data_IF_164250664037
#
_entry.id   IF_164250664037
#
_cell.length_a   1.000
_cell.length_b   1.000
_cell.length_c   1.000
_cell.angle_alpha   90.00
_cell.angle_beta   90.00
_cell.angle_gamma   90.00
#
_symmetry.space_group_name_H-M   'P 1'
#
loop_
_entity.id
_entity.type
_entity.pdbx_description
1 polymer ?
#
# COMPACT_ATOMS: atom_id res chain seq x y z
N UNK A 1 33.88 -10.58 -15.70
CA UNK A 1 33.86 -11.00 -14.13
C UNK A 1 32.83 -10.18 -13.54
N UNK A 2 33.16 -8.91 -13.57
CA UNK A 2 32.46 -7.85 -12.30
C UNK A 2 30.85 -7.86 -12.62
N UNK A 3 30.21 -7.87 -14.06
CA UNK A 3 28.91 -7.97 -13.58
C UNK A 3 27.74 -9.01 -13.23
N UNK A 4 28.54 -9.93 -12.74
CA UNK A 4 27.78 -11.49 -11.81
C UNK A 4 27.99 -10.91 -10.84
N UNK A 5 28.51 -10.13 -10.31
CA UNK A 5 28.60 -10.10 -8.84
C UNK A 5 27.81 -8.69 -8.11
N UNK A 6 27.38 -8.11 -9.06
CA UNK A 6 26.58 -6.67 -9.32
C UNK A 6 25.13 -6.77 -8.85
N UNK A 7 24.59 -7.92 -9.85
CA UNK A 7 23.25 -8.68 -9.56
C UNK A 7 22.89 -9.23 -8.36
N UNK A 8 24.35 -10.07 -8.25
CA UNK A 8 24.27 -10.76 -6.74
C UNK A 8 23.93 -10.28 -5.68
N UNK A 9 24.72 -9.36 -5.30
CA UNK A 9 24.42 -8.29 -4.14
C UNK A 9 22.98 -7.50 -4.65
N UNK A 10 22.59 -6.80 -5.56
CA UNK A 10 21.26 -6.07 -5.49
C UNK A 10 20.26 -7.43 -5.36
N UNK A 11 20.24 -8.37 -5.57
CA UNK A 11 18.84 -9.23 -5.18
C UNK A 11 19.16 -9.63 -3.53
N UNK A 12 20.20 -9.76 -2.96
CA UNK A 12 20.52 -9.87 -1.64
C UNK A 12 19.97 -8.73 -0.77
N UNK A 13 20.36 -7.36 -1.35
CA UNK A 13 19.74 -6.31 -0.72
C UNK A 13 18.28 -6.21 -0.76
N UNK A 14 17.51 -6.42 -2.12
CA UNK A 14 16.10 -6.78 -2.22
C UNK A 14 15.68 -7.93 -1.24
N UNK A 15 16.29 -9.02 -0.95
CA UNK A 15 15.74 -10.20 -0.42
C UNK A 15 15.86 -9.49 1.28
N UNK A 16 16.81 -8.88 1.89
CA UNK A 16 16.61 -8.22 3.08
C UNK A 16 15.95 -7.16 3.24
N UNK A 17 15.58 -6.25 2.18
CA UNK A 17 14.42 -5.35 2.08
C UNK A 17 12.99 -5.91 2.75
N UNK A 18 12.82 -6.99 2.18
CA UNK A 18 11.06 -7.21 1.94
C UNK A 18 11.47 -8.65 2.65
N UNK A 19 12.36 -9.11 3.79
CA UNK A 19 12.19 -10.13 4.64
C UNK A 19 11.17 -10.89 5.03
N UNK A 20 9.97 -10.27 5.09
CA UNK A 20 8.75 -10.36 5.33
C UNK A 20 8.02 -10.64 5.01
N UNK A 21 8.40 -10.91 3.32
CA UNK A 21 7.75 -10.42 2.18
C UNK A 21 7.31 -11.80 1.54
N UNK A 22 5.64 -12.29 1.65
CA UNK A 22 5.57 -13.55 0.43
C UNK A 22 5.98 -13.74 -0.98
N UNK A 23 6.11 -14.47 -1.49
CA UNK A 23 7.06 -15.42 -2.25
C UNK A 23 6.62 -13.91 -4.00
N UNK A 24 4.74 -14.42 -3.97
CA UNK A 24 4.06 -13.74 -5.07
C UNK A 24 3.90 -12.35 -4.62
N UNK A 25 3.99 -11.56 -3.41
CA UNK A 25 4.33 -9.86 -3.17
C UNK A 25 5.43 -9.71 -4.12
N UNK A 26 6.34 -10.44 -3.28
CA UNK A 26 8.01 -10.24 -3.91
C UNK A 26 8.41 -9.89 -5.61
N UNK A 27 7.48 -10.93 -6.19
CA UNK A 27 7.59 -11.51 -7.67
C UNK A 27 6.89 -9.81 -8.26
N UNK A 28 5.80 -9.27 -7.93
CA UNK A 28 4.76 -7.98 -8.10
C UNK A 28 6.12 -7.22 -7.61
N UNK A 29 6.53 -7.04 -6.89
CA UNK A 29 7.34 -6.00 -6.76
C UNK A 29 8.53 -5.30 -7.87
N UNK A 30 9.20 -6.69 -7.71
CA UNK A 30 10.49 -7.14 -8.49
C UNK A 30 9.81 -6.52 -10.03
N UNK A 31 8.64 -6.82 -10.45
CA UNK A 31 7.71 -6.52 -12.09
C UNK A 31 8.08 -4.94 -12.08
N UNK A 32 7.58 -4.62 -10.76
CA UNK A 32 7.09 -3.21 -10.99
C UNK A 32 8.20 -1.97 -11.39
N UNK A 33 9.01 -2.77 -10.20
CA UNK A 33 10.60 -2.18 -10.31
C UNK A 33 11.31 -2.22 -11.67
N UNK A 34 11.32 -3.61 -11.97
CA UNK A 34 12.79 -3.41 -12.83
C UNK A 34 12.00 -3.75 -14.61
N UNK A 35 10.74 -3.90 -14.39
CA UNK A 35 10.39 -3.84 -15.65
C UNK A 35 9.43 -3.07 -16.23
N UNK A 36 8.53 -2.48 -14.96
CA UNK A 36 7.28 -1.10 -15.14
C UNK A 36 8.05 -0.10 -14.93
N UNK A 37 9.50 -0.14 -14.51
CA UNK A 37 10.34 1.27 -14.32
C UNK A 37 10.11 1.94 -12.94
N UNK A 38 9.22 1.83 -12.02
CA UNK A 38 8.53 2.76 -11.53
C UNK A 38 9.25 2.68 -9.84
N UNK A 39 9.56 3.94 -9.80
CA UNK A 39 10.66 4.95 -8.80
C UNK A 39 10.76 3.63 -7.19
N UNK A 40 11.99 3.72 -6.41
CA UNK A 40 11.60 3.16 -5.43
C UNK A 40 10.33 3.49 -4.42
N UNK A 41 10.22 4.69 -4.14
CA UNK A 41 9.34 4.87 -3.34
C UNK A 41 7.87 4.57 -3.49
N UNK A 42 7.73 4.30 -4.91
CA UNK A 42 6.44 3.58 -5.46
C UNK A 42 6.18 1.92 -4.94
N UNK A 43 7.19 1.73 -5.16
CA UNK A 43 7.51 0.26 -4.40
C UNK A 43 7.42 -0.19 -3.39
N UNK A 44 8.02 0.69 -1.95
CA UNK A 44 8.00 1.01 -0.85
C UNK A 44 6.64 1.21 -0.76
N UNK A 45 5.56 1.71 -1.05
CA UNK A 45 4.46 2.12 -0.78
C UNK A 45 3.54 0.75 -1.29
N UNK A 46 3.55 0.31 -2.18
CA UNK A 46 3.40 -1.16 -2.62
C UNK A 46 3.16 -1.89 -1.89
N UNK A 47 4.60 -2.15 -1.31
CA UNK A 47 4.91 -3.32 -0.70
C UNK A 47 4.35 -2.98 0.93
N UNK A 48 4.21 -1.49 0.96
CA UNK A 48 3.83 -1.48 2.34
C UNK A 48 2.02 -1.40 2.65
N UNK A 49 1.54 -1.17 1.20
CA UNK A 49 0.33 -1.25 1.11
C UNK A 49 -0.71 -2.73 1.22
N UNK A 50 0.36 -3.35 0.78
CA UNK A 50 -0.33 -4.88 0.58
C UNK A 50 0.10 -5.50 1.91
N UNK A 51 1.09 -5.31 2.36
CA UNK A 51 1.67 -6.18 3.55
C UNK A 51 1.08 -5.75 4.48
N UNK A 52 0.09 -4.68 4.74
CA UNK A 52 -0.94 -4.42 5.47
C UNK A 52 -2.65 -5.20 4.77
N UNK A 53 -2.56 -5.53 3.93
CA UNK A 53 -3.57 -6.06 3.62
C UNK A 53 -3.47 -7.45 3.65
N UNK A 54 -2.89 -7.83 3.38
CA UNK A 54 -2.23 -9.49 3.31
C UNK A 54 -2.54 -9.93 5.61
N UNK A 55 -1.79 -8.70 6.01
CA UNK A 55 -1.66 -9.32 6.90
C UNK A 55 -3.60 -8.99 7.42
N UNK A 56 -4.21 -8.13 7.62
CA UNK A 56 -5.88 -8.19 7.86
C UNK A 56 -6.50 -9.22 7.11
N UNK A 57 -6.02 -9.67 5.91
CA UNK A 57 -6.36 -10.98 5.39
C UNK A 57 -5.98 -12.22 6.38
N UNK A 58 -4.94 -12.45 6.68
CA UNK A 58 -4.52 -13.13 7.72
C UNK A 58 -5.48 -13.19 8.99
N UNK A 59 -5.57 -12.09 9.55
CA UNK A 59 -6.20 -11.41 10.97
C UNK A 59 -7.95 -12.38 11.06
N UNK A 60 -8.39 -11.53 9.61
CA UNK A 60 -9.66 -12.09 9.56
C UNK A 60 -9.73 -13.68 9.15
N UNK A 61 -9.24 -14.23 8.41
CA UNK A 61 -9.20 -15.78 8.21
C UNK A 61 -9.02 -16.80 9.63
N UNK A 62 -7.74 -16.62 10.11
CA UNK A 62 -7.41 -17.20 11.38
C UNK A 62 -8.70 -16.97 12.70
N UNK A 63 -9.61 -16.24 12.60
CA UNK A 63 -10.40 -15.51 13.60
C UNK A 63 -9.46 -15.28 14.53
N UNK A 64 -8.76 -14.01 14.43
CA UNK A 64 -8.01 -13.48 15.14
C UNK A 64 -8.75 -12.18 15.98
N UNK A 65 -8.41 -12.23 17.70
CA UNK A 65 -9.11 -10.64 17.74
C UNK A 65 -8.77 -9.53 16.99
N UNK A 66 -9.52 -8.60 16.83
CA UNK A 66 -9.26 -7.11 15.96
C UNK A 66 -8.55 -6.22 16.63
N UNK A 67 -8.18 -6.45 17.79
CA UNK A 67 -7.04 -5.95 18.88
C UNK A 67 -5.75 -6.55 18.35
N UNK A 68 -5.80 -7.66 17.68
CA UNK A 68 -4.31 -7.76 17.63
C UNK A 68 -3.71 -6.96 16.49
N UNK A 69 -2.55 -6.99 17.00
CA UNK A 69 -1.55 -6.08 16.45
C UNK A 69 -0.91 -6.41 15.16
N UNK A 70 -1.36 -5.71 13.94
CA UNK A 70 -1.50 -6.47 12.43
C UNK A 70 -0.24 -6.64 12.00
N UNK A 71 1.00 -5.75 13.03
CA UNK A 71 2.34 -5.62 12.56
C UNK A 71 3.14 -6.81 13.24
N UNK A 72 2.60 -7.45 13.75
CA UNK A 72 2.90 -9.27 14.46
C UNK A 72 2.69 -9.56 13.82
N UNK A 73 1.34 -9.62 12.69
CA UNK A 73 1.59 -11.08 11.35
C UNK A 73 2.05 -11.26 10.85
N UNK A 74 2.66 -12.85 10.56
CA UNK A 74 3.66 -13.55 9.34
C UNK A 74 2.95 -13.58 8.51
N UNK A 75 3.42 -13.19 7.50
CA UNK A 75 2.43 -13.11 5.79
C UNK A 75 3.66 -14.38 4.94
N UNK A 76 4.82 -14.79 5.40
CA UNK A 76 6.05 -15.09 4.47
C UNK A 76 5.41 -16.86 3.94
N UNK A 77 4.04 -17.40 4.39
CA UNK A 77 3.42 -18.18 3.95
C UNK A 77 2.19 -17.81 3.28
N UNK A 78 1.87 -16.81 3.08
CA UNK A 78 1.07 -16.56 1.96
C UNK A 78 1.60 -16.80 0.65
N UNK A 79 0.52 -17.76 -0.05
CA UNK A 79 0.73 -18.17 -1.58
C UNK A 79 -0.22 -17.77 -2.12
N UNK A 80 -0.20 -18.43 -3.77
CA UNK A 80 -1.83 -18.03 -4.46
C UNK A 80 -2.59 -18.98 -4.00
N UNK A 81 -2.66 -19.80 -3.47
CA UNK A 81 -3.86 -20.36 -3.04
C UNK A 81 -4.85 -19.59 -1.87
N UNK A 82 -3.94 -19.04 -1.14
CA UNK A 82 -4.53 -18.17 -0.14
C UNK A 82 -5.31 -16.99 -0.62
N UNK A 83 -4.41 -16.39 -1.74
CA UNK A 83 -4.98 -15.40 -2.09
C UNK A 83 -5.96 -15.18 -3.19
N UNK A 84 -5.88 -16.41 -3.68
CA UNK A 84 -7.47 -17.04 -4.67
C UNK A 84 -8.87 -17.23 -3.89
N UNK A 85 -8.61 -17.31 -2.82
CA UNK A 85 -9.75 -17.07 -1.71
C UNK A 85 -10.10 -16.05 -1.34
N UNK A 86 -9.78 -15.02 -1.81
CA UNK A 86 -9.81 -13.29 -1.01
C UNK A 86 -11.30 -12.68 -2.34
N UNK A 87 -12.07 -12.61 -1.87
CA UNK A 87 -13.31 -12.45 -2.58
C UNK A 87 -13.33 -10.66 -2.37
N UNK A 88 -14.04 -9.47 -2.90
CA UNK A 88 -15.06 -8.89 -3.23
C UNK A 88 -15.22 -8.17 -1.88
N UNK A 89 -15.80 -9.04 -0.64
CA UNK A 89 -16.12 -8.58 0.61
C UNK A 89 -15.01 -8.28 1.68
N UNK A 90 -14.14 -9.32 1.36
CA UNK A 90 -12.82 -9.54 2.00
C UNK A 90 -11.87 -7.89 2.06
N UNK A 91 -12.18 -7.78 0.80
CA UNK A 91 -12.04 -5.96 0.59
C UNK A 91 -12.55 -5.44 0.69
N UNK A 92 -14.22 -4.85 0.94
CA UNK A 92 -15.14 -4.16 1.53
C UNK A 92 -14.73 -4.20 3.19
N UNK A 93 -14.44 -5.34 3.60
CA UNK A 93 -14.34 -5.43 5.17
C UNK A 93 -13.29 -4.84 5.14
N UNK A 94 -11.83 -5.24 4.39
CA UNK A 94 -10.91 -4.10 4.68
C UNK A 94 -10.93 -2.65 4.36
N UNK A 95 -11.67 -2.23 3.50
CA UNK A 95 -11.89 -0.51 3.65
C UNK A 95 -12.44 -0.38 4.73
N UNK A 96 -13.21 -1.16 5.20
CA UNK A 96 -14.35 -0.35 6.39
C UNK A 96 -13.46 -0.27 7.92
N UNK A 97 -12.63 -1.62 8.07
CA UNK A 97 -11.69 -1.37 8.83
C UNK A 97 -10.41 -0.24 8.84
N UNK A 98 -10.18 0.05 7.97
CA UNK A 98 -9.27 1.76 7.40
C UNK A 98 -10.14 2.30 7.97
N UNK A 99 -11.01 2.66 7.87
CA UNK A 99 -12.09 3.89 7.83
C UNK A 99 -12.59 3.95 9.40
N UNK A 100 -12.86 2.87 9.81
CA UNK A 100 -13.15 3.32 11.14
C UNK A 100 -12.31 2.64 12.26
N UNK A 101 -11.69 1.64 12.36
CA UNK A 101 -11.51 1.03 13.43
C UNK A 101 -9.65 0.86 13.41
N UNK A 102 -8.83 0.96 12.58
CA UNK A 102 -7.70 1.59 12.67
C UNK A 102 -7.26 2.75 13.40
N UNK A 103 -6.06 2.25 14.49
CA UNK A 103 -5.96 3.41 15.09
C UNK A 103 -4.61 4.03 14.25
N UNK A 104 -4.81 5.48 14.29
CA UNK A 104 -3.93 6.44 13.85
C UNK A 104 -2.45 6.47 14.52
N UNK A 105 -2.89 6.53 15.70
CA UNK A 105 -1.56 7.00 17.20
C UNK A 105 -1.91 6.24 18.08
N UNK A 106 -2.25 4.78 17.77
CA UNK A 106 -1.78 3.62 19.00
C UNK A 106 -0.52 4.16 20.36
N UNK A 107 -0.96 4.26 21.29
CA UNK A 107 -0.56 4.57 22.57
C UNK A 107 -0.78 6.02 22.62
N UNK A 108 -1.51 6.88 22.66
CA UNK A 108 -1.81 8.39 22.79
C UNK A 108 -2.85 7.90 23.98
N UNK A 109 -2.96 8.79 24.81
CA UNK A 109 -4.81 9.13 25.59
C UNK A 109 -5.46 9.12 25.33
N UNK A 110 -5.44 9.47 23.77
CA UNK A 110 -7.14 9.70 22.82
C UNK A 110 -6.46 9.43 21.32
N UNK A 111 -6.72 7.93 21.08
CA UNK A 111 -5.98 7.30 19.84
C UNK A 111 -7.29 8.00 18.90
N UNK A 112 -6.81 8.56 17.49
CA UNK A 112 -8.17 8.79 16.45
C UNK A 112 -7.88 7.53 15.53
N UNK A 113 -8.77 7.10 14.98
CA UNK A 113 -9.45 6.53 14.42
C UNK A 113 -9.83 6.58 12.84
N UNK A 114 -9.42 5.51 12.14
CA UNK A 114 -9.90 5.85 10.40
C UNK A 114 -8.76 6.58 9.72
N UNK A 115 -8.40 6.02 8.67
CA UNK A 115 -7.37 7.50 7.58
C UNK A 115 -8.45 7.81 7.12
N UNK A 116 -7.71 9.01 6.06
CA UNK A 116 -8.61 9.75 5.15
C UNK A 116 -9.15 8.84 3.84
N UNK A 117 -9.91 9.96 3.17
CA UNK A 117 -10.70 8.68 1.77
C UNK A 117 -9.42 8.95 0.87
N UNK A 118 -8.14 9.86 0.61
CA UNK A 118 -7.35 9.61 0.05
C UNK A 118 -6.54 8.33 0.36
N UNK A 119 -6.23 8.27 1.79
CA UNK A 119 -5.37 7.07 1.75
C UNK A 119 -5.88 5.85 1.85
N UNK A 120 -6.94 5.80 1.85
CA UNK A 120 -7.91 4.56 1.15
C UNK A 120 -7.91 4.22 0.03
N UNK A 121 -7.89 5.29 -0.61
CA UNK A 121 -7.72 5.22 -2.33
C UNK A 121 -6.69 4.93 -2.64
N UNK A 122 -5.35 5.61 -2.41
CA UNK A 122 -4.23 4.68 -2.52
C UNK A 122 -3.85 3.47 -2.64
N UNK A 123 -4.40 3.26 -1.13
CA UNK A 123 -4.26 1.76 -0.60
C UNK A 123 -5.30 0.55 -1.66
N UNK A 124 -6.45 1.00 -2.20
CA UNK A 124 -7.28 0.23 -2.95
C UNK A 124 -6.78 0.14 -4.19
N UNK A 125 -6.09 1.24 -4.74
CA UNK A 125 -5.11 1.37 -6.03
C UNK A 125 -3.71 0.01 -6.19
N UNK A 126 -3.17 0.06 -4.95
CA UNK A 126 -2.37 -0.82 -5.00
C UNK A 126 -2.72 -2.28 -4.96
N UNK A 127 -4.18 -2.57 -3.97
CA UNK A 127 -4.62 -3.68 -4.02
C UNK A 127 -4.91 -4.24 -6.00
N UNK A 128 -5.75 -3.22 -6.73
CA UNK A 128 -5.85 -3.36 -7.83
C UNK A 128 -4.65 -3.78 -8.39
N UNK A 129 -3.97 -2.96 -8.24
CA UNK A 129 -2.36 -3.21 -8.99
C UNK A 129 -1.67 -4.74 -8.96
N UNK A 130 -1.82 -5.14 -7.70
CA UNK A 130 -1.50 -6.60 -7.73
C UNK A 130 -2.46 -7.42 -7.94
N UNK A 131 -3.61 -7.64 -8.39
CA UNK A 131 -4.75 -8.30 -8.43
C UNK A 131 -4.20 -8.22 -10.07
N UNK A 132 -4.26 -7.02 -10.52
CA UNK A 132 -4.35 -7.11 -12.36
C UNK A 132 -3.27 -7.80 -12.45
N UNK A 133 -2.00 -7.63 -11.69
CA UNK A 133 -0.71 -8.17 -12.06
C UNK A 133 -0.97 -9.70 -12.01
N UNK A 134 -1.31 -10.22 -11.29
CA UNK A 134 -2.25 -11.60 -10.96
C UNK A 134 -3.07 -12.42 -12.45
N UNK A 135 -3.69 -11.62 -12.20
CA UNK A 135 -5.12 -12.31 -13.64
C UNK A 135 -4.41 -11.41 -14.80
N UNK A 136 -3.54 -10.65 -15.42
CA UNK A 136 -3.36 -10.12 -16.40
C UNK A 136 -2.05 -10.56 -17.24
N UNK A 137 -0.91 -10.20 -16.10
CA UNK A 137 0.67 -10.78 -16.34
C UNK A 137 0.66 -12.30 -16.21
N UNK A 138 0.64 -12.76 -14.75
CA UNK A 138 0.96 -13.68 -14.84
C UNK A 138 0.00 -15.23 -14.53
N UNK A 139 -1.30 -14.62 -15.13
CA UNK A 139 -2.65 -15.61 -14.72
C UNK A 139 -2.30 -16.49 -14.17
N UNK A 140 -1.90 -16.46 -13.02
CA UNK A 140 -2.14 -17.52 -11.63
C UNK A 140 -3.36 -16.85 -11.02
N UNK A 141 -4.31 -16.16 -11.22
CA UNK A 141 -5.57 -15.64 -10.85
C UNK A 141 -6.52 -15.83 -12.12
N UNK A 142 -7.72 -16.51 -12.15
CA UNK A 142 -8.86 -16.31 -13.15
C UNK A 142 -8.96 -15.14 -13.32
N UNK A 143 -10.16 -14.94 -12.25
CA UNK A 143 -11.00 -13.69 -12.07
C UNK A 143 -10.41 -12.64 -11.12
N UNK A 144 -10.85 -11.30 -11.23
CA UNK A 144 -10.25 -10.36 -10.27
C UNK A 144 -11.04 -9.83 -9.39
N UNK A 145 -11.18 -9.72 -8.48
CA UNK A 145 -12.15 -9.47 -7.18
C UNK A 145 -12.50 -8.19 -7.02
N UNK A 146 -11.01 -7.42 -7.10
CA UNK A 146 -11.58 -5.86 -7.19
C UNK A 146 -11.66 -5.12 -8.51
N UNK A 147 -11.75 -6.00 -9.76
CA UNK A 147 -11.24 -4.97 -10.87
C UNK A 147 -12.80 -3.65 -11.28
N UNK A 148 -14.16 -4.22 -11.08
CA UNK A 148 -15.09 -3.01 -10.73
C UNK A 148 -15.66 -2.46 -9.48
N UNK A 149 -14.12 -2.60 -8.38
CA UNK A 149 -14.68 -1.59 -7.11
C UNK A 149 -14.27 -0.40 -7.71
N UNK A 150 -15.24 1.16 -7.08
CA UNK A 150 -15.00 2.25 -6.71
C UNK A 150 -14.31 2.13 -6.13
N UNK A 151 -13.43 3.77 -5.99
CA UNK A 151 -12.56 4.69 -5.44
C UNK A 151 -13.13 4.94 -4.49
N UNK A 152 -13.10 5.32 -3.18
CA UNK A 152 -13.68 5.78 -1.95
C UNK A 152 -13.82 7.16 -2.70
N UNK A 153 -14.56 7.80 -2.26
CA UNK A 153 -15.48 9.28 -2.50
C UNK A 153 -14.29 10.63 -2.11
N UNK A 154 -13.48 10.95 -2.46
CA UNK A 154 -12.83 12.24 -2.35
C UNK A 154 -13.41 13.47 -2.29
N UNK A 155 -13.49 13.97 -0.83
CA UNK A 155 -14.09 15.40 -0.92
C UNK A 155 -13.16 16.32 -1.75
N UNK A 156 -13.67 16.88 -2.31
CA UNK A 156 -12.53 17.78 -3.43
C UNK A 156 -12.80 19.47 -2.13
N UNK A 157 -11.28 18.99 -1.74
CA UNK A 157 -10.84 20.20 -1.17
C UNK A 157 -10.95 21.69 -2.03
N UNK A 158 -11.27 22.69 -1.53
CA UNK A 158 -11.32 24.10 -2.33
C UNK A 158 -9.90 24.43 -2.64
N UNK A 159 -9.31 24.63 -4.01
CA UNK A 159 -7.43 25.01 -3.31
C UNK A 159 -7.65 26.33 -2.61
N UNK A 160 -6.58 26.10 -1.23
CA UNK A 160 -6.65 27.51 -1.07
C UNK A 160 -5.84 28.47 -0.89
N UNK A 161 -6.47 29.51 -2.20
CA UNK A 161 -5.21 30.11 -2.99
C UNK A 161 -4.61 31.36 -1.65
N UNK A 162 -3.86 31.89 -2.06
CA UNK A 162 -2.98 32.58 -1.59
C UNK A 162 -3.60 33.89 -0.90
N UNK A 163 -4.01 34.60 -0.22
CA UNK A 163 -4.99 35.83 -0.60
C UNK A 163 -4.12 36.94 -1.37
N UNK A 164 -4.42 37.79 -1.91
CA UNK A 164 -3.68 39.09 -2.30
C UNK A 164 -2.03 39.57 -1.28
N UNK A 165 -2.50 40.08 -0.11
CA UNK A 165 -1.71 39.92 1.31
C UNK A 165 -0.80 38.99 1.46
N UNK A 166 -1.52 37.70 1.43
CA UNK A 166 -0.24 36.73 1.26
C UNK A 166 0.77 36.36 0.20
N UNK A 167 0.46 36.83 -0.76
CA UNK A 167 1.25 36.95 -2.22
C UNK A 167 2.04 37.95 -1.87
N UNK A 168 1.67 39.24 -2.07
CA UNK A 168 2.52 40.88 -1.74
C UNK A 168 3.50 39.96 -0.36
N UNK A 169 3.34 39.51 0.54
CA UNK A 169 4.25 39.39 1.68
C UNK A 169 5.19 38.01 1.22
N UNK A 170 4.89 37.09 0.59
CA UNK A 170 5.81 36.01 0.45
C UNK A 170 6.54 36.75 -0.69
N UNK A 171 6.26 37.82 -1.92
CA UNK A 171 7.52 38.56 -2.67
C UNK A 171 7.99 39.38 -2.08
N UNK A 172 8.18 40.37 -0.78
CA UNK A 172 8.76 41.38 0.04
C UNK A 172 9.47 40.36 0.80
N UNK A 173 9.41 39.19 1.39
CA UNK A 173 10.33 38.22 1.70
C UNK A 173 10.95 37.56 0.70
N UNK A 174 11.19 37.45 -0.27
CA UNK A 174 12.19 37.02 -1.24
C UNK A 174 12.53 37.68 -2.02
N UNK A 175 12.22 39.27 -1.74
CA UNK A 175 12.79 40.33 -2.27
C UNK A 175 14.11 40.55 -1.25
N UNK A 176 13.82 40.50 -0.10
CA UNK A 176 14.90 40.97 0.83
C UNK A 176 15.47 40.55 1.52
N UNK A 177 16.15 39.33 0.65
CA UNK A 177 17.65 38.57 0.51
C UNK A 177 18.57 39.01 -0.42
N UNK A 178 18.86 40.03 -0.72
CA UNK A 178 19.86 40.32 -1.06
C UNK A 178 20.79 42.04 -0.56
#
# INVERSE_FOLDING_TARGET
VDQISTASIQSEEIMKRYSDCPQVLREFLIYHENIMGQSPLTISEYYLDLRMFLRFMKLMRNEMPISTVLDDIDIRDVDIEFIQNIDTSDVFDFLSYLANDRAINPGTASPDYGISAAARARKLSSIKSFFKYLTVRTKQLQDNPVADLEYPKLRKSLPKYLTMEQSAALLQAVSGQN
#
